data_IF_983464514852
#
_entry.id   IF_983464514852
#
_cell.length_a   1.000
_cell.length_b   1.000
_cell.length_c   1.000
_cell.angle_alpha   90.00
_cell.angle_beta   90.00
_cell.angle_gamma   90.00
#
_symmetry.space_group_name_H-M   'P 1'
#
loop_
_entity.id
_entity.type
_entity.pdbx_description
1 polymer ?
#
# COMPACT_ATOMS: atom_id res chain seq x y z
N UNK A 1 7.18 -33.54 -6.24
CA UNK A 1 7.83 -32.76 -6.60
C UNK A 1 7.27 -31.77 -7.93
N UNK A 2 6.73 -31.10 -7.55
CA UNK A 2 5.57 -30.13 -8.29
C UNK A 2 5.96 -30.19 -10.10
N UNK A 3 5.31 -31.00 -10.86
CA UNK A 3 5.38 -30.99 -12.29
C UNK A 3 4.92 -29.65 -12.71
N UNK A 4 3.73 -29.16 -12.97
CA UNK A 4 3.54 -28.25 -13.13
C UNK A 4 4.41 -26.61 -12.97
N UNK A 5 5.03 -26.59 -11.95
CA UNK A 5 6.22 -25.16 -11.76
C UNK A 5 7.14 -25.48 -12.79
N UNK A 6 7.82 -26.48 -13.22
CA UNK A 6 8.67 -26.93 -14.62
C UNK A 6 8.14 -26.85 -16.02
N UNK A 7 6.58 -26.60 -15.90
CA UNK A 7 6.32 -26.44 -17.27
C UNK A 7 6.08 -24.37 -17.48
N UNK A 8 6.13 -23.82 -16.76
CA UNK A 8 5.64 -22.37 -16.51
C UNK A 8 6.58 -21.53 -16.74
N UNK A 9 7.94 -22.53 -15.76
CA UNK A 9 8.98 -21.23 -15.71
C UNK A 9 10.00 -21.40 -16.62
N UNK A 10 10.42 -20.56 -17.39
CA UNK A 10 11.32 -20.31 -17.96
C UNK A 10 12.51 -19.60 -18.25
N UNK A 11 13.29 -19.54 -19.21
CA UNK A 11 14.44 -18.60 -19.25
C UNK A 11 16.05 -18.71 -18.96
N UNK A 12 17.01 -18.25 -19.26
CA UNK A 12 18.12 -18.21 -19.29
C UNK A 12 19.10 -17.11 -18.35
N UNK A 13 18.27 -16.08 -17.83
CA UNK A 13 18.90 -15.16 -16.90
C UNK A 13 17.58 -14.70 -15.82
N UNK A 14 18.38 -14.34 -14.81
CA UNK A 14 17.14 -13.76 -13.85
C UNK A 14 15.93 -13.21 -13.75
N UNK A 15 16.69 -12.02 -14.59
CA UNK A 15 15.00 -11.33 -14.83
C UNK A 15 14.06 -12.00 -15.51
N UNK A 16 14.67 -12.82 -16.50
CA UNK A 16 13.57 -13.35 -17.96
C UNK A 16 13.24 -15.13 -16.77
N UNK A 17 13.73 -15.79 -16.00
CA UNK A 17 13.54 -16.73 -15.07
C UNK A 17 12.08 -16.19 -14.13
N UNK A 18 12.38 -14.68 -13.15
CA UNK A 18 11.72 -14.44 -12.33
C UNK A 18 10.38 -13.53 -13.28
N UNK A 19 10.43 -13.36 -14.29
CA UNK A 19 9.24 -12.83 -14.95
C UNK A 19 8.18 -14.18 -15.53
N UNK A 20 9.48 -15.12 -15.90
CA UNK A 20 8.37 -16.19 -16.01
C UNK A 20 7.69 -16.56 -14.65
N UNK A 21 8.10 -16.58 -13.60
CA UNK A 21 7.22 -17.33 -12.27
C UNK A 21 6.39 -16.02 -12.46
N UNK A 22 6.68 -15.14 -12.01
CA UNK A 22 5.33 -13.60 -11.47
C UNK A 22 4.03 -13.96 -12.97
N UNK A 23 4.23 -14.16 -14.67
CA UNK A 23 3.23 -14.30 -15.32
C UNK A 23 2.58 -15.87 -14.64
N UNK A 24 3.51 -16.63 -14.68
CA UNK A 24 3.10 -18.30 -13.97
C UNK A 24 1.86 -17.87 -12.85
N UNK A 25 2.41 -17.21 -11.63
CA UNK A 25 1.64 -16.45 -10.40
C UNK A 25 0.31 -15.58 -11.10
N UNK A 26 0.15 -15.11 -11.59
CA UNK A 26 -0.55 -14.12 -11.90
C UNK A 26 -1.65 -15.04 -13.28
N UNK A 27 -0.98 -15.95 -13.70
CA UNK A 27 -2.17 -16.67 -14.58
C UNK A 27 -2.60 -17.62 -14.07
N UNK A 28 -2.29 -17.83 -12.32
CA UNK A 28 -3.09 -18.80 -12.03
C UNK A 28 -2.70 -20.49 -12.00
N UNK A 29 -1.67 -20.27 -12.70
CA UNK A 29 -0.65 -21.75 -12.78
C UNK A 29 0.34 -22.15 -11.98
N UNK A 30 0.30 -21.17 -10.76
CA UNK A 30 1.46 -21.27 -10.09
C UNK A 30 0.59 -20.59 -8.84
N UNK A 31 -0.25 -21.60 -8.13
CA UNK A 31 -1.29 -21.02 -6.74
C UNK A 31 -0.35 -20.15 -5.38
N UNK A 32 -1.11 -19.66 -4.76
CA UNK A 32 -0.94 -19.29 -3.61
C UNK A 32 -0.08 -20.30 -2.64
N UNK A 33 1.08 -20.09 -2.36
CA UNK A 33 1.49 -21.47 -1.42
C UNK A 33 1.93 -22.30 -1.69
N UNK A 34 1.86 -22.43 -3.31
CA UNK A 34 2.46 -23.59 -3.77
C UNK A 34 4.15 -23.92 -3.87
N UNK A 35 4.64 -24.56 -3.47
CA UNK A 35 6.39 -24.81 -3.49
C UNK A 35 7.12 -25.06 -4.86
N UNK A 36 7.81 -23.86 -4.82
CA UNK A 36 8.85 -23.47 -6.19
C UNK A 36 9.85 -24.66 -6.03
N UNK A 37 10.79 -24.83 -6.99
CA UNK A 37 11.42 -26.51 -7.10
C UNK A 37 13.08 -25.44 -6.47
N UNK A 38 13.37 -26.42 -5.71
CA UNK A 38 15.04 -25.75 -5.00
C UNK A 38 16.09 -25.47 -6.56
N UNK A 39 16.81 -24.74 -5.63
CA UNK A 39 17.44 -23.64 -6.37
C UNK A 39 18.06 -24.38 -7.35
N UNK A 40 19.26 -25.53 -7.01
CA UNK A 40 19.74 -26.88 -7.71
C UNK A 40 18.82 -27.39 -8.52
N UNK A 41 17.62 -27.58 -8.41
CA UNK A 41 16.65 -28.63 -9.51
C UNK A 41 16.35 -27.29 -10.19
N UNK A 42 15.93 -25.96 -10.19
CA UNK A 42 15.41 -25.42 -11.01
C UNK A 42 16.81 -25.02 -11.92
N UNK A 43 17.82 -24.80 -11.38
CA UNK A 43 19.47 -24.19 -12.60
C UNK A 43 19.48 -25.87 -13.31
N UNK A 44 19.79 -27.04 -13.49
CA UNK A 44 19.60 -28.06 -13.61
C UNK A 44 18.59 -28.46 -14.31
N UNK A 45 17.73 -27.97 -14.61
CA UNK A 45 16.26 -27.77 -15.33
C UNK A 45 15.95 -26.91 -16.47
N UNK A 46 16.91 -25.59 -16.35
CA UNK A 46 17.01 -24.44 -16.64
C UNK A 46 18.15 -23.87 -17.36
N UNK A 47 19.02 -25.20 -17.65
CA UNK A 47 20.47 -25.18 -17.84
C UNK A 47 21.57 -23.69 -17.66
N UNK A 48 20.94 -23.33 -16.12
CA UNK A 48 21.50 -21.90 -15.44
C UNK A 48 22.49 -22.31 -14.59
N UNK A 49 23.26 -21.50 -14.25
CA UNK A 49 23.94 -21.36 -12.94
C UNK A 49 22.95 -21.59 -11.51
N UNK A 50 23.61 -22.22 -10.40
CA UNK A 50 22.40 -22.10 -9.31
C UNK A 50 22.19 -20.23 -8.62
N UNK A 51 23.40 -19.66 -9.36
CA UNK A 51 23.33 -17.83 -8.78
C UNK A 51 22.80 -17.56 -9.82
N UNK A 52 22.51 -17.76 -11.03
CA UNK A 52 20.84 -17.29 -11.89
C UNK A 52 19.71 -17.44 -11.36
N UNK A 53 19.36 -18.69 -10.89
CA UNK A 53 18.33 -18.87 -9.94
C UNK A 53 17.98 -18.33 -8.55
N UNK A 54 18.73 -18.44 -7.75
CA UNK A 54 19.29 -17.43 -6.33
C UNK A 54 18.52 -16.16 -7.22
N UNK A 55 19.44 -15.34 -7.73
CA UNK A 55 19.19 -14.23 -8.10
C UNK A 55 17.92 -13.84 -9.16
N UNK A 56 17.19 -14.64 -9.14
CA UNK A 56 15.58 -14.42 -9.90
C UNK A 56 15.00 -14.65 -8.34
N UNK A 57 14.78 -15.65 -7.56
CA UNK A 57 14.15 -15.46 -5.56
C UNK A 57 14.28 -14.74 -5.24
N UNK A 58 15.40 -13.79 -5.17
CA UNK A 58 15.92 -12.90 -4.02
C UNK A 58 15.28 -11.54 -4.89
N UNK A 59 14.96 -11.55 -5.96
CA UNK A 59 14.14 -10.34 -6.80
C UNK A 59 12.42 -10.62 -6.66
N UNK A 60 12.14 -12.11 -6.51
CA UNK A 60 10.77 -12.31 -6.50
C UNK A 60 10.65 -11.93 -5.05
N UNK A 61 11.56 -12.44 -4.25
CA UNK A 61 11.34 -11.89 -2.85
C UNK A 61 11.19 -10.80 -2.45
N UNK A 62 11.85 -9.75 -2.83
CA UNK A 62 12.19 -8.51 -2.71
C UNK A 62 10.81 -7.44 -3.32
N UNK A 63 9.87 -8.37 -4.77
CA UNK A 63 8.73 -8.26 -5.05
C UNK A 63 7.65 -8.61 -4.25
N UNK A 64 8.01 -9.48 -3.12
CA UNK A 64 6.43 -9.95 -2.47
C UNK A 64 6.02 -11.16 -2.60
N UNK A 65 6.08 -11.88 -4.29
CA UNK A 65 5.62 -12.84 -5.10
C UNK A 65 6.09 -14.14 -4.48
N UNK A 66 7.38 -14.03 -3.73
CA UNK A 66 7.68 -15.44 -3.32
C UNK A 66 8.59 -15.16 -1.60
N UNK A 67 7.65 -16.64 -0.78
CA UNK A 67 8.56 -16.77 0.43
C UNK A 67 9.20 -17.23 0.67
N UNK A 68 10.45 -17.25 1.40
CA UNK A 68 11.40 -18.40 1.96
C UNK A 68 10.98 -18.96 2.92
N UNK A 69 11.06 -20.17 3.12
CA UNK A 69 10.52 -20.34 4.54
C UNK A 69 11.67 -21.72 5.26
N UNK A 70 12.98 -21.02 4.98
CA UNK A 70 14.23 -21.96 5.34
C UNK A 70 14.01 -23.74 4.92
N UNK A 71 13.97 -24.28 6.03
CA UNK A 71 14.25 -25.60 5.45
C UNK A 71 12.98 -26.42 4.49
N UNK A 72 11.61 -25.48 4.86
CA UNK A 72 10.67 -25.91 3.83
C UNK A 72 10.92 -25.18 2.35
N UNK A 73 11.64 -24.74 2.28
CA UNK A 73 12.00 -23.87 0.87
C UNK A 73 11.62 -22.91 0.46
N UNK A 74 11.18 -22.80 -0.74
CA UNK A 74 10.48 -21.09 -1.37
C UNK A 74 8.74 -21.26 -1.79
N UNK A 75 8.33 -20.23 -1.47
CA UNK A 75 7.14 -20.36 -1.88
C UNK A 75 6.48 -19.35 -2.76
N UNK A 76 5.49 -19.68 -3.41
CA UNK A 76 4.49 -18.59 -3.57
C UNK A 76 4.00 -17.95 -2.28
N UNK A 77 3.78 -16.64 -2.34
CA UNK A 77 3.25 -16.05 -1.23
C UNK A 77 1.70 -16.29 -1.21
N UNK A 78 1.33 -16.18 -0.44
CA UNK A 78 -0.36 -16.30 0.06
C UNK A 78 -0.63 -14.91 -0.50
N UNK A 79 0.10 -13.62 -0.09
CA UNK A 79 -0.45 -12.01 -0.51
C UNK A 79 -0.12 -12.59 -2.17
N UNK A 80 -1.71 -12.35 -2.99
CA UNK A 80 -1.84 -11.72 -4.07
C UNK A 80 -0.99 -10.54 -4.57
N UNK A 81 -0.08 -11.04 -5.16
CA UNK A 81 0.39 -9.67 -6.13
C UNK A 81 -0.73 -8.86 -6.56
N UNK A 82 -1.13 -7.36 -6.36
CA UNK A 82 -2.41 -7.04 -6.89
C UNK A 82 -3.84 -7.54 -6.92
N UNK A 83 -4.21 -7.09 -5.62
CA UNK A 83 -5.95 -7.11 -5.79
C UNK A 83 -6.92 -6.16 -5.72
N UNK A 84 -6.12 -5.78 -7.57
CA UNK A 84 -7.14 -5.00 -8.28
C UNK A 84 -7.78 -6.11 -9.04
N UNK A 85 -8.08 -7.51 -8.65
CA UNK A 85 -9.03 -8.39 -8.81
C UNK A 85 -10.73 -7.67 -8.89
N UNK A 86 -10.51 -6.81 -9.71
CA UNK A 86 -12.30 -6.30 -9.52
C UNK A 86 -13.35 -7.37 -9.09
N UNK A 87 -13.65 -6.99 -8.05
CA UNK A 87 -14.67 -7.89 -7.16
C UNK A 87 -15.64 -8.16 -8.05
N UNK A 88 -16.06 -9.59 -7.69
CA UNK A 88 -17.09 -10.61 -8.53
C UNK A 88 -18.64 -8.90 -8.49
N UNK A 89 -19.20 -9.24 -10.01
CA UNK A 89 -20.40 -8.17 -10.12
C UNK A 89 -21.44 -9.02 -9.11
N UNK A 90 -22.36 -7.87 -8.53
CA UNK A 90 -23.38 -8.19 -7.23
C UNK A 90 -24.47 -8.83 -8.23
N UNK A 91 -25.05 -9.79 -7.34
CA UNK A 91 -26.20 -10.30 -7.66
C UNK A 91 -27.33 -9.39 -7.82
N UNK A 92 -28.61 -9.24 -9.34
CA UNK A 92 -29.40 -8.34 -9.33
C UNK A 92 -30.14 -8.15 -7.94
N UNK A 93 -30.26 -6.86 -7.76
CA UNK A 93 -31.22 -6.65 -6.62
C UNK A 93 -30.76 -6.59 -5.57
N UNK A 94 -29.10 -6.66 -5.49
CA UNK A 94 -28.15 -6.44 -3.92
C UNK A 94 -27.65 -5.24 -4.43
N UNK A 95 -28.13 -4.36 -3.03
CA UNK A 95 -27.58 -2.99 -3.21
C UNK A 95 -25.52 -3.15 -2.25
N UNK A 96 -25.28 -2.17 -3.32
CA UNK A 96 -23.88 -2.13 -3.35
C UNK A 96 -23.71 -1.58 -1.97
N UNK A 97 -22.56 -2.09 -1.29
CA UNK A 97 -22.37 -0.91 0.06
C UNK A 97 -20.87 -1.01 -0.12
N UNK A 98 -20.09 -2.32 -1.00
CA UNK A 98 -18.84 -2.17 -1.03
C UNK A 98 -17.99 -1.44 -1.67
N UNK A 99 -18.26 -0.43 -2.59
CA UNK A 99 -17.76 0.26 -3.16
C UNK A 99 -17.07 1.86 -2.56
N UNK A 100 -17.66 1.73 -1.84
CA UNK A 100 -17.94 2.69 -1.06
C UNK A 100 -18.83 4.77 -2.16
N UNK A 101 -19.06 4.31 -3.01
CA UNK A 101 -19.53 5.40 -3.96
C UNK A 101 -20.41 5.89 -3.01
N UNK A 102 -20.94 6.99 -3.06
CA UNK A 102 -21.88 8.10 -2.38
C UNK A 102 -23.31 8.12 -3.54
N UNK A 103 -24.57 8.09 -2.91
CA UNK A 103 -25.16 8.13 -4.13
C UNK A 103 -25.54 9.30 -5.02
N UNK A 104 -25.27 9.34 -6.09
CA UNK A 104 -25.64 10.14 -7.43
C UNK A 104 -26.26 11.43 -7.31
N UNK A 105 -27.37 11.06 -6.85
CA UNK A 105 -28.92 11.59 -6.45
C UNK A 105 -28.06 12.89 -5.42
N UNK A 106 -27.87 12.61 -4.92
CA UNK A 106 -27.04 13.39 -3.84
C UNK A 106 -25.72 14.60 -4.26
N UNK A 107 -25.75 14.12 -5.10
CA UNK A 107 -23.94 14.74 -5.47
C UNK A 107 -24.09 16.36 -6.05
N UNK A 108 -23.56 17.00 -5.56
CA UNK A 108 -23.77 18.67 -5.86
C UNK A 108 -23.20 18.72 -7.28
N UNK A 109 -24.38 19.92 -8.22
CA UNK A 109 -24.02 19.93 -9.28
C UNK A 109 -22.84 20.88 -9.60
N UNK A 110 -21.71 20.24 -10.44
CA UNK A 110 -20.52 21.28 -10.69
C UNK A 110 -20.75 22.14 -12.00
N UNK A 111 -22.25 22.48 -12.56
CA UNK A 111 -22.33 23.38 -13.30
C UNK A 111 -21.97 24.77 -12.71
N UNK A 112 -22.93 25.41 -11.83
CA UNK A 112 -22.10 26.63 -11.17
C UNK A 112 -20.61 27.25 -10.97
N UNK A 113 -19.62 26.02 -10.79
CA UNK A 113 -18.57 25.93 -10.71
C UNK A 113 -17.70 26.21 -11.61
N UNK A 114 -17.66 25.17 -12.50
CA UNK A 114 -17.50 25.27 -13.83
C UNK A 114 -17.32 26.97 -14.15
N UNK A 115 -18.60 27.26 -14.57
CA UNK A 115 -18.75 28.82 -15.10
C UNK A 115 -18.00 29.84 -14.08
N UNK A 116 -17.52 29.94 -13.31
CA UNK A 116 -16.75 30.63 -12.42
C UNK A 116 -14.96 30.51 -12.63
N UNK A 117 -15.14 29.29 -13.64
CA UNK A 117 -13.42 28.52 -13.65
C UNK A 117 -12.93 30.01 -14.53
N UNK A 118 -11.72 30.63 -14.36
CA UNK A 118 -10.80 31.51 -15.02
C UNK A 118 -10.52 30.19 -16.36
N UNK A 119 -10.65 30.50 -17.46
CA UNK A 119 -10.00 29.81 -19.07
C UNK A 119 -8.73 30.59 -18.87
N UNK A 120 -8.42 31.19 -18.61
CA UNK A 120 -6.78 31.75 -18.81
C UNK A 120 -5.60 30.82 -18.88
N UNK A 121 -5.36 30.77 -19.68
CA UNK A 121 -3.77 29.50 -19.86
C UNK A 121 -2.89 30.23 -18.66
N UNK A 122 -2.33 28.74 -18.27
CA UNK A 122 -1.23 29.11 -17.18
C UNK A 122 0.05 28.51 -17.71
N UNK A 123 0.46 29.78 -17.88
CA UNK A 123 2.81 28.86 -18.64
C UNK A 123 3.17 28.58 -17.33
N UNK A 124 4.73 27.74 -18.06
CA UNK A 124 5.47 27.55 -17.21
C UNK A 124 6.31 28.39 -16.44
N UNK A 125 6.43 28.11 -15.29
CA UNK A 125 6.93 29.47 -14.00
C UNK A 125 5.54 29.68 -13.35
N UNK A 126 4.42 29.92 -13.78
CA UNK A 126 3.72 30.60 -12.77
C UNK A 126 3.10 29.49 -11.56
N UNK A 127 2.76 29.80 -10.60
CA UNK A 127 2.49 29.43 -9.18
C UNK A 127 1.92 27.85 -9.80
N UNK A 128 2.19 26.79 -8.81
CA UNK A 128 2.21 25.60 -9.33
C UNK A 128 1.07 24.88 -9.18
N UNK A 129 0.40 25.84 -7.10
CA UNK A 129 -0.72 25.60 -6.94
C UNK A 129 -1.83 26.84 -6.82
N UNK A 130 -3.38 26.27 -6.56
CA UNK A 130 -4.04 27.68 -6.82
C UNK A 130 -4.15 27.97 -5.17
N UNK A 131 -3.40 29.37 -5.12
CA UNK A 131 -3.87 29.87 -4.04
C UNK A 131 -4.99 30.27 -3.33
N UNK A 132 -6.05 29.86 -3.78
CA UNK A 132 -7.49 30.21 -3.22
C UNK A 132 -7.44 29.11 -2.39
N UNK A 133 -7.19 27.76 -2.67
CA UNK A 133 -7.15 26.20 -2.75
C UNK A 133 -6.29 26.10 -1.54
N UNK A 134 -5.36 26.51 -1.44
CA UNK A 134 -4.43 26.73 -0.06
C UNK A 134 -4.97 26.90 1.07
N UNK A 135 -5.18 28.29 0.55
CA UNK A 135 -5.96 29.43 2.18
C UNK A 135 -6.99 28.57 2.21
N UNK A 136 -7.77 28.18 1.52
CA UNK A 136 -9.08 26.81 2.21
C UNK A 136 -8.23 26.09 2.90
N UNK A 137 -7.31 24.93 2.19
CA UNK A 137 -6.83 24.14 3.19
C UNK A 137 -6.38 24.20 4.09
N UNK A 138 -5.09 25.63 3.69
CA UNK A 138 -5.03 25.79 5.38
C UNK A 138 -5.75 26.59 6.37
N UNK A 139 -7.01 27.12 6.36
CA UNK A 139 -8.05 27.05 7.16
C UNK A 139 -8.54 25.85 7.73
N UNK A 140 -9.24 24.91 7.31
CA UNK A 140 -9.43 23.84 7.42
C UNK A 140 -8.45 22.98 8.26
N UNK A 141 -7.31 22.99 8.01
CA UNK A 141 -6.22 21.88 9.18
C UNK A 141 -6.24 23.14 10.51
N UNK A 142 -6.21 24.10 10.28
CA UNK A 142 -6.11 25.02 10.81
C UNK A 142 -7.25 24.66 12.13
N UNK A 143 -8.15 24.76 11.50
CA UNK A 143 -9.94 24.49 12.28
C UNK A 143 -9.43 23.12 13.14
N UNK A 144 -8.86 22.38 12.71
CA UNK A 144 -8.82 20.47 13.26
C UNK A 144 -7.40 20.62 13.70
N UNK A 145 -6.65 22.07 14.17
CA UNK A 145 -5.37 21.97 14.88
C UNK A 145 -4.09 21.19 14.38
N UNK A 146 -4.68 20.66 12.84
CA UNK A 146 -3.47 20.43 12.20
C UNK A 146 -2.37 21.61 11.83
N UNK A 147 -1.03 21.37 11.66
CA UNK A 147 -0.09 22.48 11.52
C UNK A 147 -0.37 22.75 9.98
N UNK A 148 -0.58 23.91 9.24
CA UNK A 148 -0.53 23.92 8.08
C UNK A 148 0.10 24.41 7.15
N UNK A 149 1.58 24.10 7.59
CA UNK A 149 2.72 24.77 6.62
C UNK A 149 3.77 23.76 6.63
N UNK A 150 4.25 22.85 5.30
CA UNK A 150 3.89 23.85 3.94
C UNK A 150 2.62 22.65 3.74
N UNK A 151 1.75 23.10 2.64
CA UNK A 151 0.72 22.64 1.59
C UNK A 151 0.89 22.06 0.71
N UNK A 152 0.94 20.65 -0.01
CA UNK A 152 0.93 20.73 -1.65
C UNK A 152 -0.68 20.17 -1.98
N UNK A 153 -0.91 20.28 -3.36
CA UNK A 153 -1.98 19.59 -4.17
C UNK A 153 -1.71 19.17 -4.79
N UNK A 154 -1.96 17.27 -4.26
CA UNK A 154 -1.57 16.72 -5.56
C UNK A 154 -2.70 15.96 -6.29
N UNK A 155 -2.51 14.36 -6.73
CA UNK A 155 -3.51 14.18 -7.69
C UNK A 155 -4.15 12.59 -6.55
N UNK A 156 -4.33 13.38 -5.73
CA UNK A 156 -4.98 12.28 -4.84
C UNK A 156 -3.65 11.62 -3.50
N UNK A 157 -4.76 11.09 -2.57
CA UNK A 157 -4.16 10.16 -1.41
C UNK A 157 -3.09 9.19 -2.12
N UNK A 158 -2.92 8.40 -2.71
CA UNK A 158 -1.93 7.49 -3.37
C UNK A 158 -0.72 8.38 -4.24
N UNK A 159 -0.59 9.11 -4.91
CA UNK A 159 -0.28 9.60 -5.36
C UNK A 159 0.92 10.73 -4.67
N UNK A 160 -0.12 11.07 -3.59
CA UNK A 160 0.79 11.83 -2.36
C UNK A 160 1.75 10.63 -1.42
N UNK A 161 1.14 9.71 -1.23
CA UNK A 161 2.20 8.53 -0.54
C UNK A 161 3.49 8.20 -1.54
N UNK A 162 2.70 7.89 -2.62
CA UNK A 162 3.81 7.41 -3.46
C UNK A 162 5.09 8.39 -3.63
N UNK A 163 5.04 9.95 -3.51
CA UNK A 163 5.95 11.09 -3.66
C UNK A 163 6.60 10.93 -2.35
N UNK A 164 6.02 10.38 -0.96
CA UNK A 164 6.63 10.93 -0.13
C UNK A 164 7.29 9.58 0.26
N UNK A 165 6.96 8.19 0.14
CA UNK A 165 7.78 7.17 0.23
C UNK A 165 8.93 7.03 -0.95
N UNK A 166 8.97 7.51 -2.24
CA UNK A 166 10.35 7.42 -2.90
C UNK A 166 11.16 8.49 -2.78
N UNK A 167 10.80 9.35 -1.70
CA UNK A 167 11.61 10.85 -1.19
C UNK A 167 12.32 10.00 -0.01
N UNK A 168 11.75 9.28 0.85
CA UNK A 168 12.57 9.32 2.10
C UNK A 168 13.06 7.88 2.11
N UNK A 169 12.29 7.01 1.60
CA UNK A 169 12.34 5.53 2.01
C UNK A 169 13.42 4.55 0.17
N UNK A 170 13.68 3.44 0.73
CA UNK A 170 14.74 3.00 -0.31
C UNK A 170 14.12 1.06 -0.69
N UNK A 171 13.84 0.77 -1.94
CA UNK A 171 13.65 -0.65 -1.68
C UNK A 171 14.63 -1.32 -1.00
N UNK A 172 13.70 -2.10 0.02
CA UNK A 172 13.95 -2.92 0.94
C UNK A 172 13.67 -2.28 2.21
N UNK A 173 13.21 -0.91 2.58
CA UNK A 173 12.84 -0.41 3.73
C UNK A 173 11.63 -1.10 3.60
N UNK A 174 11.39 -0.78 5.02
CA UNK A 174 9.54 -1.88 6.35
C UNK A 174 8.77 -0.72 6.82
N UNK A 175 7.86 -1.04 5.88
CA UNK A 175 6.86 0.33 6.40
C UNK A 175 5.85 -1.17 7.04
N UNK A 176 5.04 -0.44 8.60
CA UNK A 176 4.45 -0.83 9.10
C UNK A 176 2.68 0.03 8.66
N UNK A 177 1.91 -1.30 8.11
CA UNK A 177 0.35 -1.11 7.49
C UNK A 177 0.01 -1.92 8.21
N UNK A 178 -1.76 -1.46 8.01
CA UNK A 178 -2.63 -1.96 9.83
C UNK A 178 -3.25 -3.18 8.39
N UNK A 179 -3.59 -3.79 9.52
CA UNK A 179 -3.84 -5.45 9.03
C UNK A 179 -4.83 -6.27 9.84
N UNK A 180 -6.37 -5.93 9.55
CA UNK A 180 -6.51 -6.05 8.12
C UNK A 180 -6.76 -4.06 7.77
N UNK A 181 -6.41 -3.85 6.35
CA UNK A 181 -5.69 -2.57 5.98
C UNK A 181 -6.25 -2.63 4.39
N UNK A 182 -6.00 -1.28 3.84
CA UNK A 182 -6.34 -0.81 2.80
C UNK A 182 -5.43 -0.90 1.58
N UNK A 183 -6.07 -2.58 1.18
CA UNK A 183 -5.06 -3.50 0.11
C UNK A 183 -4.31 -2.58 -0.77
N UNK A 184 -4.67 -1.50 -1.30
CA UNK A 184 -4.23 -0.72 -2.47
C UNK A 184 -2.32 0.03 -1.88
N UNK A 185 -3.11 0.12 0.04
CA UNK A 185 -1.68 0.81 -0.07
C UNK A 185 -0.69 -0.18 -0.13
N UNK A 186 -0.90 -1.62 0.62
CA UNK A 186 -0.07 -2.76 0.47
C UNK A 186 0.44 -3.13 -1.17
N UNK A 187 -0.28 -3.02 -1.92
CA UNK A 187 -0.04 -3.16 -3.59
C UNK A 187 1.45 -1.73 -3.86
N UNK A 188 0.88 -0.52 -3.35
CA UNK A 188 1.96 0.57 -3.81
C UNK A 188 3.31 0.03 -3.23
N UNK A 189 3.39 0.15 -1.90
CA UNK A 189 4.41 -0.22 -0.98
C UNK A 189 5.42 -2.04 -1.87
N UNK A 190 4.46 -3.09 -2.05
CA UNK A 190 5.20 -4.01 -3.53
C UNK A 190 5.51 -3.33 -4.49
N UNK A 191 5.07 -2.78 -4.94
CA UNK A 191 5.16 -1.43 -6.38
C UNK A 191 6.48 -0.84 -6.22
N UNK A 192 6.75 -0.16 -5.26
CA UNK A 192 7.94 0.44 -5.02
C UNK A 192 8.98 -0.54 -4.16
N UNK A 193 9.03 -1.20 -4.13
CA UNK A 193 10.05 -2.52 -3.50
C UNK A 193 10.47 -2.64 -2.22
N UNK A 194 9.51 -2.04 -1.43
CA UNK A 194 9.49 -2.06 0.24
C UNK A 194 8.91 -2.65 0.69
N UNK A 195 8.73 -3.22 1.95
CA UNK A 195 8.60 -4.60 2.89
C UNK A 195 7.54 -4.64 3.42
N UNK A 196 6.52 -4.77 3.63
CA UNK A 196 4.73 -3.91 4.17
C UNK A 196 4.95 -5.08 5.58
N UNK A 197 4.86 -4.39 6.63
CA UNK A 197 4.56 -5.37 7.84
C UNK A 197 3.59 -4.69 8.25
N UNK A 198 2.95 -6.22 8.92
CA UNK A 198 1.76 -6.21 9.06
C UNK A 198 0.94 -5.73 10.80
N UNK A 199 0.77 -4.67 10.62
CA UNK A 199 0.33 -4.51 12.61
C UNK A 199 -1.39 -4.62 12.33
N UNK A 200 -1.66 -5.47 13.14
CA UNK A 200 -3.06 -5.26 13.72
C UNK A 200 -3.54 -4.25 14.19
N UNK A 201 -5.01 -4.40 13.85
CA UNK A 201 -6.33 -3.17 14.36
C UNK A 201 -7.19 -3.85 15.48
N UNK A 202 -7.77 -3.06 16.36
CA UNK A 202 -8.89 -3.40 16.76
C UNK A 202 -10.05 -1.74 16.58
N UNK A 203 -11.14 -2.18 17.25
CA UNK A 203 -12.11 -0.89 17.46
C UNK A 203 -11.45 0.50 17.32
N UNK A 204 -10.34 0.74 17.91
CA UNK A 204 -9.66 2.12 18.46
C UNK A 204 -8.36 2.00 17.44
N UNK A 205 -8.33 1.19 15.90
CA UNK A 205 -7.13 1.24 15.49
C UNK A 205 -6.00 0.42 15.69
N UNK A 206 -4.69 1.30 15.28
CA UNK A 206 -3.72 0.20 15.89
C UNK A 206 -3.60 -0.32 17.05
N UNK A 207 -3.41 -1.69 17.28
CA UNK A 207 -3.10 -2.12 18.80
C UNK A 207 -1.29 -1.70 18.99
N UNK A 208 -1.61 -0.79 20.53
CA UNK A 208 -0.07 -0.70 20.88
C UNK A 208 1.23 -2.15 20.43
N UNK A 209 0.49 -2.79 21.53
CA UNK A 209 1.36 -4.32 21.12
C UNK A 209 1.76 -4.15 20.34
N UNK A 210 1.53 -4.30 18.61
CA UNK A 210 1.69 -5.21 17.86
C UNK A 210 2.66 -3.52 17.30
N UNK A 211 2.20 -2.40 17.06
CA UNK A 211 3.07 -1.09 16.77
C UNK A 211 4.38 -1.50 17.73
N UNK A 212 4.71 -1.57 18.80
CA UNK A 212 5.89 -1.48 19.71
C UNK A 212 6.63 -2.67 18.85
N UNK A 213 6.01 -3.85 18.67
CA UNK A 213 6.86 -4.83 18.35
C UNK A 213 7.53 -4.83 17.15
N UNK A 214 6.81 -3.98 15.66
CA UNK A 214 7.24 -3.74 14.77
C UNK A 214 8.28 -2.62 14.34
N UNK A 215 7.99 -1.34 16.06
CA UNK A 215 8.76 -0.47 16.14
C UNK A 215 10.30 -1.63 16.82
N UNK A 216 10.34 -2.46 17.55
CA UNK A 216 11.73 -2.98 18.20
C UNK A 216 11.59 -3.89 17.13
N UNK A 217 11.39 -4.27 15.46
CA UNK A 217 12.16 -5.26 14.54
C UNK A 217 12.61 -4.81 13.59
N UNK A 218 12.56 -3.11 14.09
CA UNK A 218 12.94 -2.22 13.17
C UNK A 218 12.27 -1.98 11.78
N UNK A 219 11.25 -0.67 11.78
CA UNK A 219 10.48 -0.45 10.68
C UNK A 219 10.82 1.74 10.43
N UNK A 220 10.79 1.76 9.47
CA UNK A 220 11.48 2.89 8.43
C UNK A 220 10.12 3.79 8.66
N UNK A 221 9.13 3.47 8.04
CA UNK A 221 7.50 4.01 7.96
C UNK A 221 6.68 3.18 9.11
N UNK A 222 5.88 3.94 8.98
CA UNK A 222 4.36 3.45 9.22
C UNK A 222 3.12 4.46 8.48
N UNK A 223 2.16 2.95 8.05
CA UNK A 223 0.96 4.38 7.23
C UNK A 223 -0.17 3.58 8.05
N UNK A 224 -0.98 4.65 8.76
CA UNK A 224 -2.39 4.47 9.39
C UNK A 224 -3.58 5.31 8.94
N UNK A 225 -4.59 5.00 9.39
CA UNK A 225 -5.60 5.19 8.80
C UNK A 225 -6.37 5.99 10.28
N UNK A 226 -6.20 7.22 11.08
CA UNK A 226 -6.62 7.56 12.55
C UNK A 226 -8.68 7.31 12.34
N UNK A 227 -9.01 7.75 10.94
CA UNK A 227 -10.31 7.96 11.02
C UNK A 227 -10.99 6.54 10.43
N UNK A 228 -12.28 6.16 10.44
CA UNK A 228 -13.32 5.68 9.32
C UNK A 228 -12.37 4.58 8.44
N UNK A 229 -11.17 3.61 9.51
CA UNK A 229 -10.13 2.93 8.78
C UNK A 229 -10.76 1.84 7.92
N UNK A 230 -10.47 1.84 6.68
CA UNK A 230 -10.73 0.69 5.85
C UNK A 230 -9.86 -0.36 5.97
N UNK A 231 -10.55 -1.53 6.34
CA UNK A 231 -12.31 -1.86 5.99
C UNK A 231 -12.86 -1.51 7.38
N UNK A 232 -12.15 -1.86 9.01
CA UNK A 232 -12.84 -2.04 9.69
C UNK A 232 -14.33 -1.04 10.16
N UNK A 233 -14.05 0.45 9.73
CA UNK A 233 -14.60 1.30 10.10
C UNK A 233 -13.95 2.03 11.80
N UNK A 234 -13.03 1.40 12.26
CA UNK A 234 -12.65 1.77 13.36
C UNK A 234 -11.94 3.34 13.48
N UNK A 235 -12.35 4.01 14.58
CA UNK A 235 -11.67 5.34 15.26
C UNK A 235 -10.69 5.66 16.18
N UNK A 236 -9.88 6.21 16.03
CA UNK A 236 -8.37 6.28 16.91
C UNK A 236 -9.13 7.09 18.03
N UNK A 237 -9.21 6.79 19.23
CA UNK A 237 -10.10 7.61 20.27
C UNK A 237 -7.76 8.65 20.35
N UNK A 238 -8.59 9.82 21.59
CA UNK A 238 -7.62 10.73 22.04
C UNK A 238 -6.57 9.96 23.42
N UNK A 239 -7.07 8.93 23.68
CA UNK A 239 -6.30 8.19 25.40
C UNK A 239 -5.34 7.04 23.83
N UNK A 240 -5.94 6.16 22.60
CA UNK A 240 -4.96 5.91 21.67
C UNK A 240 -3.80 6.26 20.82
N UNK A 241 -4.19 7.39 20.27
CA UNK A 241 -3.20 8.59 19.86
C UNK A 241 -2.55 8.97 21.02
N UNK A 242 -2.88 8.76 22.02
CA UNK A 242 -1.46 9.15 23.29
C UNK A 242 -0.48 8.16 23.48
N UNK A 243 -0.78 6.98 23.51
CA UNK A 243 -0.24 6.16 23.72
C UNK A 243 0.59 5.08 22.28
N UNK A 244 0.09 5.79 21.57
CA UNK A 244 0.92 5.44 20.36
C UNK A 244 2.09 6.49 19.69
N UNK A 245 1.58 8.19 19.85
CA UNK A 245 2.30 9.45 20.41
C UNK A 245 3.51 8.62 21.07
N UNK A 246 3.42 8.18 22.38
CA UNK A 246 4.79 7.87 23.41
C UNK A 246 5.30 7.06 22.75
N UNK A 247 4.90 5.85 22.27
CA UNK A 247 5.61 5.14 21.35
C UNK A 247 6.49 5.31 19.86
N UNK A 248 5.78 6.19 19.29
CA UNK A 248 6.44 6.91 17.94
C UNK A 248 8.10 7.60 18.83
N UNK A 249 7.21 8.22 19.74
CA UNK A 249 8.50 9.76 19.95
C UNK A 249 9.61 8.83 20.41
N UNK A 250 9.96 7.50 20.90
CA UNK A 250 11.68 7.13 21.07
C UNK A 250 11.92 6.37 19.51
N UNK A 251 11.03 6.78 18.60
CA UNK A 251 11.82 6.28 17.56
C UNK A 251 11.37 7.62 16.20
N UNK A 252 12.51 8.76 16.51
CA UNK A 252 12.22 10.06 15.78
C UNK A 252 12.09 9.79 14.13
N UNK A 253 13.19 8.62 13.94
CA UNK A 253 13.69 8.09 12.45
C UNK A 253 12.44 8.07 11.87
N UNK A 254 11.72 6.94 12.16
CA UNK A 254 10.41 6.59 11.94
C UNK A 254 9.16 7.67 11.03
N UNK A 255 9.41 7.45 9.65
CA UNK A 255 8.13 8.25 8.97
C UNK A 255 7.16 7.72 9.12
N UNK A 256 6.08 8.89 9.84
CA UNK A 256 4.60 8.22 9.91
C UNK A 256 3.95 9.21 8.90
N UNK A 257 2.81 8.35 7.88
CA UNK A 257 2.23 8.58 7.38
C UNK A 257 0.67 8.84 7.91
N UNK A 258 -0.24 9.77 7.98
CA UNK A 258 -1.79 9.96 8.44
C UNK A 258 -2.48 9.41 6.81
N UNK A 259 -3.51 8.75 6.53
CA UNK A 259 -4.51 8.79 5.51
C UNK A 259 -5.55 8.92 5.93
N UNK A 260 -6.02 10.15 6.25
CA UNK A 260 -7.56 10.54 6.26
C UNK A 260 -8.55 11.07 5.50
N UNK A 261 -8.76 9.93 4.99
CA UNK A 261 -9.86 10.32 3.94
C UNK A 261 -11.15 10.31 3.84
N UNK A 262 -11.54 9.97 4.96
CA UNK A 262 -12.81 10.13 5.87
C UNK A 262 -13.22 12.05 6.33
N UNK A 263 -11.99 12.38 7.22
CA UNK A 263 -12.42 13.80 7.51
C UNK A 263 -13.41 14.09 7.66
N UNK A 264 -13.90 15.60 6.96
CA UNK A 264 -15.16 16.10 7.12
C UNK A 264 -16.16 15.66 7.18
N UNK A 265 -16.40 13.79 6.75
CA UNK A 265 -17.61 13.00 7.38
C UNK A 265 -17.27 12.24 8.16
N UNK A 266 -16.41 11.81 9.70
CA UNK A 266 -16.53 11.16 10.51
C UNK A 266 -16.51 12.04 11.54
N UNK A 267 -17.03 11.67 12.07
CA UNK A 267 -17.51 12.45 13.88
C UNK A 267 -16.53 12.21 14.82
N UNK A 268 -14.97 11.53 14.88
CA UNK A 268 -14.22 11.03 15.72
C UNK A 268 -13.22 12.11 15.16
N UNK A 269 -12.87 12.22 16.54
CA UNK A 269 -11.98 13.31 17.09
C UNK A 269 -10.50 13.41 15.93
#
# INVERSE_FOLDING_TARGET
MNQLAQKYIRGNTAVKIASSVEQAIRGGHLEAGAALPPVRAMAQNLRVSPATVASAFASLKARGLVVCEGRRGTRVSHRSVMHALLPPPLPTGVRNLRDGNPDERLLPSMKPALREIDPSPRLYGSTRNDARLLSIAAADFKAEGIPASPISVLNGALDAMERVLRERLRPGDRVAVEDPGFGTIVDLLVTLGLSPVPVAVDQEGIVPDHLERALRTGIDSLILMPRAQNPTGAAMTADRAAVLRRLLSKHPDVLVIEDDHASLICDAP
#
